data_IF_515417289236
#
_entry.id   IF_515417289236
#
_cell.length_a   1.000
_cell.length_b   1.000
_cell.length_c   1.000
_cell.angle_alpha   90.00
_cell.angle_beta   90.00
_cell.angle_gamma   90.00
#
_symmetry.space_group_name_H-M   'P 1'
#
loop_
_entity.id
_entity.type
_entity.pdbx_description
1 polymer ?
#
# COMPACT_ATOMS: atom_id res chain seq x y z
N UNK A 1 18.23 12.74 4.80
CA UNK A 1 17.87 11.67 4.48
C UNK A 1 17.03 11.22 6.15
N UNK A 2 16.02 11.17 5.86
CA UNK A 2 14.60 11.09 6.85
C UNK A 2 15.45 10.14 8.17
N UNK A 3 15.04 10.62 9.47
CA UNK A 3 15.32 9.85 10.89
C UNK A 3 14.93 8.99 10.95
N UNK A 4 13.50 8.47 10.07
CA UNK A 4 12.66 7.30 9.70
C UNK A 4 12.74 6.05 9.52
N UNK A 5 14.63 5.79 8.68
CA UNK A 5 15.10 4.53 8.52
C UNK A 5 15.13 3.60 9.81
N UNK A 6 13.65 3.09 10.03
CA UNK A 6 13.55 2.15 10.80
C UNK A 6 15.08 1.00 10.60
N UNK A 7 15.64 0.29 11.65
CA UNK A 7 16.76 -0.82 11.23
C UNK A 7 16.35 -2.03 10.90
N UNK A 8 14.85 -2.39 9.89
CA UNK A 8 13.82 -2.98 9.83
C UNK A 8 15.02 -3.77 8.96
N UNK A 9 16.16 -4.08 8.95
CA UNK A 9 16.67 -4.24 7.49
C UNK A 9 16.26 -6.13 7.93
N UNK A 10 16.09 -6.49 6.53
CA UNK A 10 16.14 -7.95 6.46
C UNK A 10 17.32 -8.77 6.53
N UNK A 11 16.99 -10.10 8.24
CA UNK A 11 18.20 -11.08 8.37
C UNK A 11 18.56 -11.36 7.41
N UNK A 12 20.22 -11.85 7.41
CA UNK A 12 21.18 -12.64 6.07
C UNK A 12 20.19 -13.80 5.88
N UNK A 13 19.55 -14.58 6.76
CA UNK A 13 18.91 -16.01 6.25
C UNK A 13 18.12 -15.80 5.47
N UNK A 14 17.27 -14.87 5.89
CA UNK A 14 15.82 -14.38 4.94
C UNK A 14 16.19 -13.61 3.29
N UNK A 15 17.47 -13.17 3.78
CA UNK A 15 17.68 -12.48 2.34
C UNK A 15 18.31 -13.75 1.35
N UNK A 16 18.83 -14.92 1.86
CA UNK A 16 19.01 -16.09 0.92
C UNK A 16 17.60 -16.52 0.61
N UNK A 17 17.00 -16.68 1.32
CA UNK A 17 15.22 -17.47 1.19
C UNK A 17 14.81 -16.41 0.04
N UNK A 18 14.97 -15.11 -0.17
CA UNK A 18 14.13 -14.02 -0.47
C UNK A 18 14.61 -14.42 -2.12
N UNK A 19 16.04 -14.47 -2.55
CA UNK A 19 17.15 -14.57 -3.67
C UNK A 19 16.27 -16.17 -4.28
N UNK A 20 16.26 -17.02 -3.50
CA UNK A 20 15.59 -18.10 -3.78
C UNK A 20 14.25 -18.75 -4.41
N UNK A 21 13.37 -17.67 -3.67
CA UNK A 21 11.96 -17.34 -3.82
C UNK A 21 11.82 -16.58 -4.79
N UNK A 22 12.94 -15.64 -5.22
CA UNK A 22 12.47 -14.73 -6.43
C UNK A 22 12.91 -15.48 -7.85
N UNK A 23 13.95 -16.37 -7.82
CA UNK A 23 14.77 -16.82 -8.51
C UNK A 23 13.25 -18.04 -9.30
N UNK A 24 12.46 -18.55 -8.35
CA UNK A 24 11.28 -19.92 -8.35
C UNK A 24 10.17 -18.53 -9.31
N UNK A 25 9.80 -17.28 -8.81
CA UNK A 25 8.75 -16.97 -8.94
C UNK A 25 9.19 -16.58 -10.49
N UNK A 26 10.32 -15.95 -10.90
CA UNK A 26 10.81 -15.67 -12.46
C UNK A 26 10.70 -16.86 -12.64
N UNK A 27 10.79 -18.09 -12.86
CA UNK A 27 11.19 -18.98 -14.08
C UNK A 27 9.39 -19.72 -14.19
N UNK A 28 9.01 -19.53 -12.98
CA UNK A 28 7.47 -19.21 -13.39
C UNK A 28 6.38 -18.43 -14.35
N UNK A 29 7.51 -17.31 -14.52
CA UNK A 29 6.75 -16.39 -15.40
C UNK A 29 6.28 -15.20 -14.81
N UNK A 30 6.68 -15.27 -13.95
CA UNK A 30 5.66 -13.91 -12.90
C UNK A 30 6.61 -12.25 -13.03
N UNK A 31 5.80 -12.00 -13.63
CA UNK A 31 6.32 -10.35 -13.73
C UNK A 31 5.93 -9.38 -12.99
N UNK A 32 6.53 -9.47 -11.66
CA UNK A 32 6.59 -8.36 -10.53
C UNK A 32 7.77 -7.05 -10.34
N UNK A 33 6.68 -6.23 -9.55
CA UNK A 33 8.08 -4.90 -9.24
C UNK A 33 9.11 -5.28 -8.33
N UNK A 34 10.27 -5.01 -8.79
CA UNK A 34 11.84 -5.12 -7.22
C UNK A 34 10.87 -4.93 -5.98
N UNK A 35 10.69 -5.71 -5.30
CA UNK A 35 10.36 -6.19 -3.98
C UNK A 35 11.27 -5.84 -2.56
N UNK A 36 11.27 -5.21 -1.56
CA UNK A 36 11.66 -4.86 -0.63
C UNK A 36 11.04 -5.20 0.66
N UNK A 37 11.64 -6.20 1.50
CA UNK A 37 11.65 -7.09 2.39
C UNK A 37 11.83 -6.48 3.50
N UNK A 38 10.88 -5.84 4.52
CA UNK A 38 11.56 -5.48 6.29
C UNK A 38 10.96 -6.12 7.26
N UNK A 39 11.50 -6.56 7.80
CA UNK A 39 11.15 -7.30 9.58
C UNK A 39 10.43 -6.11 10.56
N UNK A 40 8.70 -6.25 10.99
CA UNK A 40 8.41 -5.46 11.75
C UNK A 40 8.22 -6.47 12.75
N UNK A 41 8.04 -5.57 14.04
CA UNK A 41 7.76 -6.15 15.37
C UNK A 41 6.59 -6.23 15.36
N UNK A 42 5.66 -6.70 16.31
CA UNK A 42 4.21 -6.54 16.33
C UNK A 42 3.71 -5.23 16.57
N UNK A 43 4.20 -4.55 17.34
CA UNK A 43 3.80 -2.83 17.77
C UNK A 43 3.86 -1.92 16.37
N UNK A 44 5.20 -2.58 15.54
CA UNK A 44 5.29 -1.50 14.29
C UNK A 44 4.25 -2.17 13.46
N UNK A 45 4.19 -3.15 13.22
CA UNK A 45 2.93 -4.32 12.22
C UNK A 45 1.91 -3.63 12.53
N UNK A 46 1.16 -3.09 13.43
CA UNK A 46 0.22 -2.94 13.85
C UNK A 46 -0.16 -1.18 13.90
N UNK A 47 1.30 -0.30 13.51
CA UNK A 47 1.09 1.14 13.76
C UNK A 47 1.38 1.48 12.03
N UNK A 48 2.05 0.87 10.98
CA UNK A 48 1.83 0.92 9.50
C UNK A 48 0.30 0.25 9.34
N UNK A 49 -0.33 -0.82 9.49
CA UNK A 49 -1.80 -1.47 9.42
C UNK A 49 -2.26 -0.21 9.71
N UNK A 50 -2.13 0.38 10.78
CA UNK A 50 -3.29 1.90 11.12
C UNK A 50 -3.15 2.96 10.09
N UNK A 51 -1.73 3.07 9.69
CA UNK A 51 -1.58 3.97 8.61
C UNK A 51 -1.96 3.37 7.09
N UNK A 52 -2.89 2.84 7.03
CA UNK A 52 -3.06 2.11 5.76
C UNK A 52 -1.91 0.98 4.84
N UNK A 53 -0.97 0.86 5.45
CA UNK A 53 0.40 0.57 5.21
C UNK A 53 1.81 1.37 4.92
N UNK A 54 1.12 2.85 4.76
CA UNK A 54 1.89 3.68 4.61
C UNK A 54 3.12 4.58 5.66
N UNK A 55 4.08 4.27 5.15
CA UNK A 55 4.80 5.13 6.09
C UNK A 55 4.79 6.37 6.67
N UNK A 56 3.68 7.18 6.10
CA UNK A 56 3.31 8.92 6.60
C UNK A 56 2.40 8.93 5.56
N UNK A 57 1.32 9.01 7.02
CA UNK A 57 0.22 10.08 6.53
C UNK A 57 -0.20 11.56 6.58
N UNK A 58 -1.35 12.13 6.73
CA UNK A 58 -1.53 13.21 7.63
C UNK A 58 -2.22 13.05 8.86
N UNK A 59 -1.79 14.04 10.24
CA UNK A 59 -2.58 13.69 11.00
C UNK A 59 -3.61 13.59 11.61
N UNK A 60 -4.35 12.30 12.12
CA UNK A 60 -5.99 12.22 12.39
C UNK A 60 -6.33 11.01 13.20
N UNK A 61 -7.12 11.21 14.17
CA UNK A 61 -7.51 11.16 15.44
C UNK A 61 -7.81 9.41 15.21
N UNK A 62 -8.57 9.28 14.25
CA UNK A 62 -8.99 8.06 13.50
C UNK A 62 -7.75 6.82 13.26
N UNK A 63 -6.47 7.36 12.98
CA UNK A 63 -5.53 6.31 12.53
C UNK A 63 -5.53 5.52 14.42
N UNK A 64 -5.08 6.42 15.45
CA UNK A 64 -5.10 6.11 16.79
C UNK A 64 -6.05 5.08 17.08
N UNK A 65 -7.42 5.52 16.88
CA UNK A 65 -8.69 4.48 17.00
C UNK A 65 -8.28 3.39 16.21
N UNK A 66 -7.93 3.42 14.92
CA UNK A 66 -7.72 1.85 14.11
C UNK A 66 -6.43 0.96 14.89
N UNK A 67 -5.28 1.97 15.26
CA UNK A 67 -4.19 0.93 16.40
C UNK A 67 -5.04 0.17 17.33
N UNK A 68 -5.74 1.10 17.71
CA UNK A 68 -6.22 0.39 19.49
C UNK A 68 -6.78 -1.03 18.74
N UNK A 69 -8.08 -0.70 18.01
CA UNK A 69 -8.79 -2.25 17.37
C UNK A 69 -7.90 -2.60 17.15
N UNK A 70 -7.14 -2.53 15.90
CA UNK A 70 -5.48 -3.80 15.13
C UNK A 70 -5.23 -4.38 16.80
N UNK A 71 -4.57 -3.80 17.39
CA UNK A 71 -3.60 -4.36 18.57
C UNK A 71 -4.68 -5.00 19.84
N UNK A 72 -5.97 -4.59 20.15
CA UNK A 72 -6.71 -5.27 21.00
C UNK A 72 -7.09 -6.91 19.88
N UNK A 73 -7.22 -6.55 19.14
CA UNK A 73 -7.62 -7.54 17.88
C UNK A 73 -6.62 -8.99 18.04
N UNK A 74 -5.50 -8.59 18.31
CA UNK A 74 -4.35 -9.50 17.66
C UNK A 74 -3.71 -9.76 19.40
N UNK A 75 -3.77 -9.23 20.51
CA UNK A 75 -3.77 -9.38 21.97
C UNK A 75 -4.77 -10.29 22.01
N UNK A 76 -5.59 -10.87 21.54
CA UNK A 76 -6.98 -11.60 21.97
C UNK A 76 -6.97 -12.84 21.08
N UNK A 77 -6.17 -12.70 20.11
CA UNK A 77 -5.27 -14.14 19.11
C UNK A 77 -6.45 -13.84 18.06
N UNK A 78 -7.79 -12.64 17.85
CA UNK A 78 -8.32 -12.73 16.73
C UNK A 78 -8.16 -12.43 15.48
N UNK A 79 -6.98 -12.08 15.05
CA UNK A 79 -6.69 -11.44 13.87
C UNK A 79 -4.91 -11.83 14.56
N UNK A 80 -4.06 -12.38 13.09
CA UNK A 80 -2.78 -11.98 12.81
C UNK A 80 -2.41 -11.25 11.61
N UNK A 81 -1.69 -10.65 11.38
CA UNK A 81 -1.26 -9.85 10.01
C UNK A 81 0.04 -10.97 9.54
N UNK A 82 0.18 -11.59 9.18
CA UNK A 82 1.55 -12.02 8.90
C UNK A 82 2.27 -11.41 7.66
N UNK A 83 1.79 -10.45 7.64
CA UNK A 83 2.24 -9.32 6.08
C UNK A 83 1.72 -8.27 5.92
N UNK A 84 2.20 -7.03 5.70
CA UNK A 84 1.50 -6.18 4.59
C UNK A 84 2.35 -5.79 3.59
N UNK A 85 1.41 -5.64 2.50
CA UNK A 85 2.26 -5.20 1.42
C UNK A 85 1.82 -3.42 0.66
N UNK A 86 3.05 -2.78 0.34
CA UNK A 86 2.41 -1.76 -0.63
C UNK A 86 3.08 -2.23 -2.02
N UNK A 87 2.11 -1.83 -2.85
CA UNK A 87 2.34 -2.08 -4.39
C UNK A 87 2.62 -0.95 -4.81
N UNK A 88 4.30 -0.45 -4.68
CA UNK A 88 4.48 0.59 -5.11
C UNK A 88 5.54 0.19 -6.06
N UNK A 89 6.63 0.87 -6.66
CA UNK A 89 7.71 0.33 -7.75
C UNK A 89 8.68 1.17 -6.97
N UNK A 90 9.41 1.08 -6.25
CA UNK A 90 9.58 -0.33 -6.13
C UNK A 90 8.53 -0.93 -4.92
N UNK A 91 7.95 -1.71 -4.73
CA UNK A 91 7.40 -2.52 -3.86
C UNK A 91 7.80 -2.64 -2.39
N UNK A 92 7.30 -2.43 -1.37
CA UNK A 92 7.46 -2.35 -0.22
C UNK A 92 6.42 -3.79 0.76
N UNK A 93 7.50 -4.63 1.40
CA UNK A 93 6.67 -5.94 2.12
C UNK A 93 6.86 -5.76 3.44
N UNK A 94 6.56 -6.31 4.41
CA UNK A 94 6.70 -5.60 6.08
C UNK A 94 6.49 -7.37 6.03
N UNK A 95 7.46 -8.28 6.98
CA UNK A 95 6.80 -9.53 7.46
C UNK A 95 7.01 -9.13 9.09
N UNK A 96 6.25 -10.16 9.81
CA UNK A 96 6.23 -10.60 11.13
C UNK A 96 7.74 -11.01 11.47
N UNK A 97 8.20 -10.67 12.86
CA UNK A 97 9.17 -11.22 13.10
C UNK A 97 8.71 -12.62 14.34
N UNK A 98 7.45 -12.28 14.25
CA UNK A 98 7.08 -13.98 14.99
C UNK A 98 6.92 -15.04 13.97
N UNK A 99 6.71 -14.70 12.67
CA UNK A 99 6.94 -15.99 11.66
C UNK A 99 8.11 -17.08 12.03
N UNK A 100 7.17 -17.86 11.60
CA UNK A 100 8.50 -19.20 11.56
C UNK A 100 8.94 -19.39 10.30
N UNK A 101 10.06 -19.98 10.09
CA UNK A 101 10.53 -19.36 8.96
C UNK A 101 10.02 -20.02 7.58
N UNK A 102 9.16 -21.15 7.83
CA UNK A 102 8.22 -22.01 7.39
C UNK A 102 6.79 -20.87 6.25
N UNK A 103 6.81 -20.05 7.56
CA UNK A 103 5.74 -18.80 7.60
C UNK A 103 6.21 -18.21 6.74
N UNK A 104 7.30 -17.31 7.06
CA UNK A 104 8.17 -16.37 6.56
C UNK A 104 8.60 -16.82 4.82
N UNK A 105 8.82 -17.99 4.12
CA UNK A 105 8.85 -18.64 2.88
C UNK A 105 7.48 -18.42 1.94
N UNK A 106 6.35 -19.14 2.97
CA UNK A 106 5.17 -19.12 2.01
C UNK A 106 4.18 -17.40 2.33
N UNK A 107 4.71 -16.40 3.06
CA UNK A 107 4.59 -15.62 2.74
C UNK A 107 5.59 -15.20 1.82
N UNK A 108 6.72 -14.63 1.95
CA UNK A 108 7.57 -14.22 0.88
C UNK A 108 6.87 -14.80 -0.38
N UNK A 109 6.72 -15.89 -0.93
CA UNK A 109 6.27 -16.67 -2.05
C UNK A 109 4.97 -15.81 -2.58
N UNK A 110 4.08 -15.43 -1.28
CA UNK A 110 2.89 -15.05 -1.55
C UNK A 110 2.72 -13.51 -2.36
N UNK A 111 3.56 -12.89 -1.40
CA UNK A 111 4.12 -11.50 -1.41
C UNK A 111 4.42 -11.36 -3.42
N UNK A 112 5.07 -12.52 -3.57
CA UNK A 112 5.98 -11.83 -5.21
C UNK A 112 4.75 -12.18 -6.30
N UNK A 113 3.97 -13.37 -5.77
CA UNK A 113 2.80 -13.47 -6.39
C UNK A 113 1.28 -12.24 -6.19
N UNK A 114 1.03 -11.85 -5.17
CA UNK A 114 0.44 -10.42 -5.02
C UNK A 114 0.89 -9.53 -5.71
N UNK A 115 2.17 -9.12 -5.87
CA UNK A 115 2.81 -7.62 -6.16
C UNK A 115 2.59 -8.47 -8.02
N UNK A 116 2.86 -9.51 -8.23
CA UNK A 116 2.65 -9.60 -9.82
C UNK A 116 1.09 -9.35 -10.59
N UNK A 117 0.11 -10.08 -9.73
CA UNK A 117 -1.38 -9.90 -9.79
C UNK A 117 -1.59 -8.13 -9.68
N UNK A 118 -1.21 -7.25 -9.10
CA UNK A 118 -1.29 -6.09 -8.81
C UNK A 118 -0.98 -5.28 -9.94
N UNK A 119 0.42 -5.64 -10.22
CA UNK A 119 1.22 -4.85 -11.33
C UNK A 119 0.47 -5.01 -12.48
N UNK A 120 -0.17 -6.30 -13.18
CA UNK A 120 -0.46 -6.36 -14.06
C UNK A 120 -2.15 -6.19 -13.96
N UNK A 121 -3.15 -6.40 -12.95
CA UNK A 121 -4.14 -6.19 -13.14
C UNK A 121 -4.96 -4.85 -14.11
N UNK A 122 -6.04 -4.90 -14.35
CA UNK A 122 -6.35 -3.91 -15.69
C UNK A 122 -7.11 -2.68 -14.34
N UNK A 123 -7.44 -3.05 -13.02
CA UNK A 123 -8.50 -2.33 -12.30
C UNK A 123 -7.26 -0.89 -12.27
N UNK A 124 -6.34 -1.36 -11.55
CA UNK A 124 -4.80 -0.18 -11.11
C UNK A 124 -4.75 1.01 -12.43
N UNK A 125 -4.87 0.43 -13.71
CA UNK A 125 -4.57 1.47 -15.02
C UNK A 125 -5.28 2.18 -15.30
N UNK A 126 -6.70 2.64 -14.18
CA UNK A 126 -7.62 3.76 -14.12
C UNK A 126 -7.26 4.80 -13.08
N UNK A 127 -5.88 4.42 -12.55
CA UNK A 127 -5.55 5.11 -11.31
C UNK A 127 -4.75 6.12 -11.94
N UNK A 128 -4.38 7.29 -11.54
CA UNK A 128 -3.74 8.50 -11.84
C UNK A 128 -2.41 8.41 -11.95
N UNK A 129 -1.78 7.62 -11.33
CA UNK A 129 -0.21 7.15 -11.79
C UNK A 129 -0.16 6.05 -12.51
N UNK A 130 -0.71 5.14 -12.85
CA UNK A 130 -0.56 4.30 -14.05
C UNK A 130 -1.16 5.01 -15.23
N UNK A 131 -2.34 5.44 -15.11
CA UNK A 131 -2.92 6.44 -16.09
C UNK A 131 -2.17 7.53 -16.95
N UNK A 132 -1.43 7.67 -18.02
CA UNK A 132 -1.01 8.46 -18.61
C UNK A 132 -2.16 9.38 -19.62
N UNK A 133 -2.52 10.18 -19.20
CA UNK A 133 -3.57 10.84 -20.17
C UNK A 133 -5.31 10.45 -19.76
N UNK A 134 -5.68 11.08 -20.62
CA UNK A 134 -7.38 10.22 -20.66
C UNK A 134 -7.22 8.08 -21.42
N UNK A 135 -7.41 8.01 -20.42
CA UNK A 135 -7.47 6.25 -20.25
C UNK A 135 -8.89 6.04 -21.34
N UNK A 136 -8.62 6.01 -22.98
CA UNK A 136 -9.80 5.34 -23.70
C UNK A 136 -10.40 4.04 -23.22
N UNK A 137 -8.94 3.04 -22.67
CA UNK A 137 -9.76 1.80 -22.70
C UNK A 137 -8.26 1.18 -21.53
N UNK A 138 -8.84 0.94 -20.58
CA UNK A 138 -8.45 -0.10 -18.66
C UNK A 138 -8.34 -1.53 -19.48
N UNK A 139 -8.88 -2.06 -20.36
CA UNK A 139 -8.42 -3.52 -20.18
C UNK A 139 -7.61 -3.82 -21.66
N UNK A 140 -6.80 -2.56 -22.19
CA UNK A 140 -5.81 -2.81 -23.07
C UNK A 140 -4.31 -2.74 -22.11
N UNK A 141 -3.60 -3.43 -22.41
CA UNK A 141 -2.24 -3.03 -21.79
C UNK A 141 -1.33 -2.45 -22.52
N UNK A 142 -0.43 -0.80 -22.56
CA UNK A 142 0.43 -0.35 -23.20
C UNK A 142 1.18 -1.05 -23.49
N UNK A 143 1.88 -0.64 -24.62
CA UNK A 143 3.17 -1.24 -24.82
C UNK A 143 4.31 -0.70 -25.35
N UNK A 144 5.42 -0.21 -24.34
CA UNK A 144 6.32 -1.14 -23.61
C UNK A 144 5.49 -0.52 -21.81
N UNK A 145 4.79 -1.76 -21.06
CA UNK A 145 4.19 -1.81 -19.55
C UNK A 145 4.85 -0.75 -19.02
N UNK A 146 5.04 0.43 -18.85
CA UNK A 146 5.71 0.35 -17.83
C UNK A 146 5.13 1.54 -16.08
N UNK A 147 4.32 0.56 -15.41
CA UNK A 147 3.85 1.70 -14.50
C UNK A 147 4.32 2.18 -13.84
N UNK A 148 4.10 3.81 -13.45
CA UNK A 148 4.91 4.43 -12.56
C UNK A 148 4.56 5.05 -10.69
N UNK A 149 4.20 3.31 -10.16
CA UNK A 149 3.36 3.35 -8.88
C UNK A 149 4.35 3.85 -7.89
N UNK A 150 3.85 5.27 -7.33
CA UNK A 150 4.89 6.00 -6.36
C UNK A 150 3.54 6.41 -5.60
N UNK A 151 3.13 5.58 -4.91
CA UNK A 151 1.87 5.90 -4.09
C UNK A 151 2.42 6.07 -3.28
N UNK A 152 3.27 5.64 -2.08
CA UNK A 152 4.55 6.23 -1.32
C UNK A 152 4.18 7.42 -1.50
N UNK A 153 5.31 8.19 -2.60
CA UNK A 153 5.44 9.57 -2.47
C UNK A 153 4.37 10.67 -2.66
N UNK A 154 3.24 10.10 -3.15
CA UNK A 154 1.85 10.74 -3.35
C UNK A 154 1.51 10.86 -1.92
N UNK A 155 1.08 10.33 -1.27
CA UNK A 155 0.78 9.67 -0.01
C UNK A 155 1.73 10.76 1.30
N UNK A 156 2.70 10.57 1.05
CA UNK A 156 3.86 11.72 2.01
C UNK A 156 4.04 13.34 1.07
N UNK A 157 3.17 13.40 -0.34
CA UNK A 157 3.19 14.54 -0.49
C UNK A 157 1.87 15.23 0.06
N UNK A 158 0.59 14.37 -0.35
CA UNK A 158 -1.00 14.93 0.58
C UNK A 158 -0.64 15.53 1.74
N UNK A 159 -0.11 14.43 2.54
CA UNK A 159 0.08 14.69 4.10
C UNK A 159 0.66 16.07 4.48
N UNK A 160 2.03 16.08 3.48
CA UNK A 160 2.60 17.50 3.95
C UNK A 160 1.62 18.68 3.76
N UNK A 161 0.76 18.28 2.84
CA UNK A 161 -0.29 19.69 2.31
C UNK A 161 -1.04 20.01 3.43
N UNK A 162 -2.13 19.12 3.48
CA UNK A 162 -2.50 18.59 4.69
C UNK A 162 -1.97 19.45 5.78
N UNK A 163 -0.90 19.36 6.45
CA UNK A 163 0.03 19.76 7.53
C UNK A 163 0.07 21.59 7.29
N UNK A 164 0.25 21.60 6.31
CA UNK A 164 0.37 23.23 5.67
C UNK A 164 -0.90 23.92 5.52
N UNK A 165 -1.80 23.49 5.15
CA UNK A 165 -3.73 23.87 6.03
C UNK A 165 -3.84 23.84 7.36
N UNK A 166 -3.19 22.82 8.16
CA UNK A 166 -3.84 22.69 8.99
C UNK A 166 -2.81 24.04 10.29
N UNK A 167 -1.65 24.33 9.74
CA UNK A 167 -0.70 25.62 9.97
C UNK A 167 -1.68 26.71 9.94
N UNK A 168 -1.70 27.24 8.98
CA UNK A 168 -2.71 28.38 8.07
C UNK A 168 -4.05 28.12 8.63
N UNK A 169 -4.64 27.74 9.06
CA UNK A 169 -5.87 27.18 9.17
C UNK A 169 -6.41 26.92 10.28
N UNK A 170 -6.03 26.69 11.21
CA UNK A 170 -6.17 25.85 12.78
C UNK A 170 -6.68 23.90 12.11
N UNK A 171 -5.55 23.00 12.95
CA UNK A 171 -5.80 22.11 13.41
C UNK A 171 -7.45 21.34 13.38
N UNK A 172 -8.22 21.76 13.83
CA UNK A 172 -9.67 21.45 14.39
C UNK A 172 -10.55 21.74 12.87
N UNK A 173 -10.59 22.56 12.52
CA UNK A 173 -11.18 23.26 11.56
C UNK A 173 -10.77 22.45 10.01
N UNK A 174 -9.95 21.94 10.07
CA UNK A 174 -9.13 20.33 9.20
C UNK A 174 -9.56 19.51 9.18
N UNK A 175 -9.69 18.94 10.40
CA UNK A 175 -9.79 18.11 11.07
C UNK A 175 -11.60 17.75 10.99
N UNK A 176 -12.03 18.84 10.99
CA UNK A 176 -13.38 19.05 11.12
C UNK A 176 -14.28 18.27 9.11
N UNK A 177 -13.33 19.29 8.77
CA UNK A 177 -13.56 18.97 7.23
C UNK A 177 -13.00 17.71 6.56
N UNK A 178 -11.95 17.08 7.36
CA UNK A 178 -11.56 15.70 6.95
C UNK A 178 -12.86 14.77 7.33
N UNK A 179 -13.02 14.91 8.54
CA UNK A 179 -14.37 14.04 9.33
C UNK A 179 -15.58 13.80 8.10
N UNK A 180 -16.32 15.19 7.68
CA UNK A 180 -17.31 15.35 6.85
C UNK A 180 -17.09 14.56 5.40
N UNK A 181 -15.45 14.45 4.92
CA UNK A 181 -15.27 14.15 3.76
C UNK A 181 -15.32 12.41 4.08
N UNK A 182 -14.99 11.90 4.99
CA UNK A 182 -14.50 10.74 5.42
C UNK A 182 -16.09 9.79 5.71
N UNK A 183 -16.88 10.81 6.51
CA UNK A 183 -18.18 10.35 6.20
C UNK A 183 -19.17 10.07 5.35
N UNK A 184 -18.62 10.54 3.55
CA UNK A 184 -18.89 9.81 2.56
C UNK A 184 -17.98 9.06 1.61
N UNK A 185 -17.31 8.47 2.57
CA UNK A 185 -15.99 7.64 1.55
C UNK A 185 -16.56 6.49 0.90
N UNK A 186 -17.81 5.86 1.81
CA UNK A 186 -18.19 4.67 1.49
C UNK A 186 -19.03 4.95 0.24
N UNK A 187 -19.21 5.86 -0.62
CA UNK A 187 -20.41 6.57 -1.62
C UNK A 187 -19.53 6.63 -2.74
N UNK A 188 -18.74 6.42 -2.83
CA UNK A 188 -17.33 6.77 -3.77
C UNK A 188 -18.01 5.36 -4.62
N UNK A 189 -17.87 4.87 -5.93
CA UNK A 189 -18.26 4.18 -7.10
C UNK A 189 -16.68 3.57 -7.48
N UNK A 190 -15.97 2.71 -7.01
CA UNK A 190 -15.28 2.40 -7.69
C UNK A 190 -14.88 2.13 -9.28
N UNK A 191 -16.10 1.83 -9.49
CA UNK A 191 -16.61 1.27 -11.24
C UNK A 191 -16.69 1.83 -11.84
N UNK A 192 -16.49 3.26 -11.60
CA UNK A 192 -17.17 4.80 -12.23
C UNK A 192 -16.12 4.65 -13.65
N UNK A 193 -14.79 4.58 -13.08
CA UNK A 193 -13.76 4.91 -14.33
C UNK A 193 -13.94 3.89 -15.44
N UNK A 194 -14.28 2.65 -15.48
CA UNK A 194 -14.81 1.71 -16.25
C UNK A 194 -16.13 1.75 -17.02
N UNK A 195 -16.77 2.52 -16.61
CA UNK A 195 -18.40 2.46 -17.09
C UNK A 195 -18.32 3.85 -18.05
N UNK A 196 -18.80 3.13 -19.56
CA UNK A 196 -18.65 3.61 -21.16
C UNK A 196 -19.36 5.43 -20.23
N UNK A 197 -18.55 5.96 -21.12
CA UNK A 197 -19.49 7.68 -21.17
C UNK A 197 -20.63 7.98 -22.04
N UNK A 198 -21.69 8.17 -21.20
CA UNK A 198 -23.07 8.43 -22.43
C UNK A 198 -22.93 9.64 -23.28
N UNK A 199 -23.10 8.94 -24.31
CA UNK A 199 -22.95 10.22 -25.73
C UNK A 199 -23.97 11.61 -25.00
N UNK A 200 -22.53 12.66 -24.83
CA UNK A 200 -23.73 14.06 -24.61
C UNK A 200 -24.55 13.98 -25.44
N UNK A 201 -26.08 13.67 -25.39
CA UNK A 201 -27.21 14.39 -26.52
C UNK A 201 -26.54 15.91 -26.47
N UNK A 202 -26.33 16.43 -27.71
CA UNK A 202 -25.83 17.19 -28.48
C UNK A 202 -27.05 18.12 -28.67
#
# INVERSE_FOLDING_TARGET
MSKFALKTTLPGYLREEQGRIEGIARDYGLDFFPTVFEMLSYDQMNEIAAYGGFPTRYPHWRFGMEYEQLSKSYEYGLSKIYELVINNNPSFAYLLEGNSLTEQRLVMAHVYGHVDFFKNNFSFRATDLDAHGNLSDPMRRAEPFNPQRKWVDKMANHGQRVRRHMDRIGVSKVEEFIDFCLSIENLIDPWRPFTPQRPRDS
#
